data_IF_220183508960
#
_entry.id   IF_220183508960
#
_cell.length_a   1.000
_cell.length_b   1.000
_cell.length_c   1.000
_cell.angle_alpha   90.00
_cell.angle_beta   90.00
_cell.angle_gamma   90.00
#
_symmetry.space_group_name_H-M   'P 1'
#
loop_
_entity.id
_entity.type
_entity.pdbx_description
1 polymer ?
#
# COMPACT_ATOMS: atom_id res chain seq x y z
N UNK A 1 10.66 3.01 24.52
CA UNK A 1 10.63 3.71 22.90
C UNK A 1 10.30 2.75 21.87
N UNK A 2 8.99 2.76 21.15
CA UNK A 2 8.88 1.76 20.26
C UNK A 2 9.79 1.83 18.81
N UNK A 3 10.44 0.89 18.58
CA UNK A 3 11.30 1.21 17.53
C UNK A 3 9.76 0.43 16.68
N UNK A 4 9.85 2.13 15.70
CA UNK A 4 8.97 1.64 14.55
C UNK A 4 9.49 0.91 13.25
N UNK A 5 8.77 -0.02 12.84
CA UNK A 5 9.47 -0.82 11.67
C UNK A 5 9.76 0.18 10.87
N UNK A 6 10.56 0.64 10.50
CA UNK A 6 10.58 1.25 8.98
C UNK A 6 10.72 -0.20 7.83
N UNK A 7 9.87 -0.77 7.14
CA UNK A 7 9.66 -1.14 6.30
C UNK A 7 10.41 -0.72 5.22
N UNK A 8 11.47 -1.27 4.88
CA UNK A 8 11.89 -0.83 3.42
C UNK A 8 11.76 -1.27 2.15
N UNK A 9 12.29 -0.99 0.94
CA UNK A 9 12.15 -1.97 -0.19
C UNK A 9 12.62 -2.96 -0.32
N UNK A 10 13.85 -2.98 0.38
CA UNK A 10 14.63 -3.90 -0.02
C UNK A 10 13.78 -5.74 1.48
N UNK A 11 13.12 -5.29 1.93
CA UNK A 11 12.74 -6.16 2.61
C UNK A 11 11.48 -7.03 2.15
N UNK A 12 10.83 -6.59 0.77
CA UNK A 12 9.70 -7.58 -0.15
C UNK A 12 10.91 -7.53 -1.40
N UNK A 13 10.34 -8.94 -1.91
CA UNK A 13 10.19 -8.99 -3.56
C UNK A 13 9.84 -8.34 -4.68
N UNK A 14 10.45 -8.33 -5.58
CA UNK A 14 9.92 -7.23 -6.60
C UNK A 14 8.48 -7.49 -6.97
N UNK A 15 8.37 -8.96 -6.62
CA UNK A 15 6.74 -9.49 -7.25
C UNK A 15 5.71 -9.62 -6.04
N UNK A 16 6.08 -8.92 -4.84
CA UNK A 16 5.70 -9.19 -3.88
C UNK A 16 4.58 -8.14 -3.90
N UNK A 17 3.67 -8.89 -3.35
CA UNK A 17 1.78 -7.86 -3.10
C UNK A 17 1.63 -6.97 -1.95
N UNK A 18 1.82 -5.84 -2.13
CA UNK A 18 2.20 -4.98 -1.00
C UNK A 18 0.84 -3.95 -0.64
N UNK A 19 0.62 -3.93 0.59
CA UNK A 19 -0.83 -2.65 0.80
C UNK A 19 -0.53 -1.53 0.66
N UNK A 20 -0.74 -0.43 0.04
CA UNK A 20 -0.30 1.26 0.23
C UNK A 20 -1.56 1.39 1.22
N UNK A 21 -1.30 1.94 2.05
CA UNK A 21 -2.32 2.49 3.14
C UNK A 21 -2.58 3.83 3.34
N UNK A 22 -1.88 4.85 2.71
CA UNK A 22 -1.90 6.10 2.14
C UNK A 22 -1.50 6.43 1.17
N UNK A 23 -2.35 7.29 0.14
CA UNK A 23 -2.31 7.74 -0.80
C UNK A 23 -0.60 8.45 -1.02
N UNK A 24 0.46 7.92 -1.70
CA UNK A 24 1.58 8.40 -2.05
C UNK A 24 1.91 9.17 -3.38
N UNK A 25 2.23 10.45 -3.29
CA UNK A 25 2.42 11.37 -3.81
C UNK A 25 3.79 11.19 -4.43
N UNK A 26 3.95 11.03 -6.14
CA UNK A 26 5.32 10.83 -6.87
C UNK A 26 5.23 11.77 -7.26
N UNK A 27 6.41 12.41 -8.31
CA UNK A 27 6.54 13.27 -9.12
C UNK A 27 5.95 12.89 -10.92
N UNK A 28 6.01 11.23 -10.82
CA UNK A 28 5.21 11.11 -12.23
C UNK A 28 3.54 10.73 -12.47
N UNK A 29 3.29 10.41 -11.04
CA UNK A 29 1.90 10.10 -10.82
C UNK A 29 1.56 10.07 -9.24
N UNK A 30 0.31 10.05 -9.09
CA UNK A 30 -0.26 10.02 -7.27
C UNK A 30 -0.72 8.30 -7.54
N UNK A 31 -0.57 7.81 -6.44
CA UNK A 31 -0.82 6.59 -5.78
C UNK A 31 -2.23 6.62 -4.87
N UNK A 32 -3.11 5.46 -5.33
CA UNK A 32 -3.96 5.70 -3.78
C UNK A 32 -3.45 4.50 -3.39
N UNK A 33 -4.43 4.39 -1.95
CA UNK A 33 -4.65 2.96 -0.86
C UNK A 33 -4.66 2.23 -2.01
N UNK A 34 -4.09 1.09 -1.68
CA UNK A 34 -4.36 -0.12 -1.91
C UNK A 34 -3.67 -1.06 -2.41
N UNK A 35 -3.86 -2.21 -3.39
CA UNK A 35 -3.17 -3.50 -3.30
C UNK A 35 -1.81 -2.91 -4.36
N UNK A 36 -0.72 -3.43 -4.29
CA UNK A 36 0.13 -3.06 -5.51
C UNK A 36 1.71 -3.83 -5.18
N UNK A 37 2.23 -4.35 -6.32
CA UNK A 37 3.02 -5.01 -6.12
C UNK A 37 4.38 -3.87 -6.09
N UNK A 38 5.19 -4.28 -5.14
CA UNK A 38 6.38 -3.90 -4.63
C UNK A 38 7.45 -3.66 -5.44
N UNK A 39 7.33 -4.04 -6.65
CA UNK A 39 8.43 -3.26 -7.83
C UNK A 39 7.54 -2.04 -8.96
N UNK A 40 6.40 -2.06 -8.35
CA UNK A 40 5.79 -0.69 -9.28
C UNK A 40 5.60 0.06 -8.24
N UNK A 41 5.78 0.15 -6.56
CA UNK A 41 5.96 1.28 -5.91
C UNK A 41 7.26 2.02 -5.78
N UNK A 42 7.43 3.54 -5.60
CA UNK A 42 8.15 4.04 -5.54
C UNK A 42 9.03 3.79 -4.28
N UNK A 43 10.59 3.62 -3.76
CA UNK A 43 11.38 3.47 -2.36
C UNK A 43 10.36 4.35 -1.74
N UNK A 44 10.31 5.34 -2.09
CA UNK A 44 9.80 6.54 -0.82
C UNK A 44 8.83 6.23 -0.14
N UNK A 45 7.49 5.72 -1.25
CA UNK A 45 6.05 4.82 -0.12
C UNK A 45 6.59 3.66 1.21
N UNK A 46 7.96 3.02 0.44
CA UNK A 46 8.30 2.11 1.91
C UNK A 46 9.04 3.24 2.86
N UNK A 47 9.94 4.36 2.38
CA UNK A 47 10.87 4.48 3.44
C UNK A 47 9.54 5.64 4.56
N UNK A 48 8.86 5.74 3.56
CA UNK A 48 7.96 6.80 4.48
C UNK A 48 6.98 6.08 5.63
N UNK A 49 7.45 4.67 5.39
CA UNK A 49 6.49 3.66 5.86
C UNK A 49 4.80 3.65 5.61
N UNK A 50 4.31 4.30 4.48
CA UNK A 50 3.18 4.11 3.56
C UNK A 50 2.32 2.67 3.57
N UNK A 51 3.73 1.90 3.13
CA UNK A 51 3.20 0.17 2.82
C UNK A 51 3.06 -0.72 3.92
N UNK A 52 2.54 -1.38 3.75
CA UNK A 52 2.34 -3.02 5.00
C UNK A 52 2.58 -3.98 4.03
N UNK A 53 3.07 -5.06 4.67
CA UNK A 53 3.43 -6.16 4.37
C UNK A 53 2.30 -7.29 5.10
N UNK A 54 1.58 -7.59 3.34
CA UNK A 54 0.47 -8.58 3.81
C UNK A 54 0.98 -10.22 4.15
N UNK A 55 0.19 -10.36 5.09
CA UNK A 55 0.54 -11.69 5.14
C UNK A 55 0.85 -12.61 4.18
N UNK A 56 1.06 -13.61 4.29
CA UNK A 56 1.23 -14.59 2.78
C UNK A 56 -0.13 -14.98 2.81
N UNK A 57 -0.84 -14.82 1.48
CA UNK A 57 -2.16 -15.67 1.56
C UNK A 57 -2.14 -17.35 1.55
N UNK A 58 -2.13 -18.19 2.74
CA UNK A 58 -2.41 -19.27 2.95
C UNK A 58 -4.06 -19.63 2.72
N UNK A 59 -4.17 -19.41 1.36
CA UNK A 59 -5.46 -20.68 1.04
C UNK A 59 -6.52 -19.24 0.63
N UNK A 60 -7.02 -19.11 -0.71
CA UNK A 60 -8.50 -19.75 -1.15
C UNK A 60 -8.95 -18.15 -1.70
N UNK A 61 -8.69 -17.84 -2.93
CA UNK A 61 -9.62 -16.84 -3.69
C UNK A 61 -9.82 -15.33 -3.76
N UNK A 62 -9.22 -14.80 -4.69
CA UNK A 62 -10.05 -14.09 -5.22
C UNK A 62 -11.42 -13.38 -4.90
N UNK A 63 -11.06 -11.98 -3.91
CA UNK A 63 -11.78 -10.70 -3.91
C UNK A 63 -11.10 -9.53 -3.77
N UNK A 64 -10.52 -8.92 -4.80
CA UNK A 64 -10.01 -7.68 -4.92
C UNK A 64 -11.29 -6.43 -4.60
N UNK A 65 -11.95 -6.31 -3.38
CA UNK A 65 -13.04 -5.26 -3.24
C UNK A 65 -12.31 -4.26 -3.02
N UNK A 66 -11.93 -3.00 -4.14
CA UNK A 66 -11.62 -1.73 -4.17
C UNK A 66 -12.59 -0.99 -2.98
N UNK A 67 -12.01 -0.66 -1.78
CA UNK A 67 -12.49 0.28 -1.47
C UNK A 67 -12.62 2.16 -1.96
N UNK A 68 -13.34 2.13 -2.76
CA UNK A 68 -13.27 4.24 -2.93
C UNK A 68 -13.69 4.58 -1.36
N UNK A 69 -13.38 5.46 -1.27
CA UNK A 69 -14.12 6.09 0.02
C UNK A 69 -15.36 6.88 -0.91
N UNK A 70 -16.27 6.06 -0.34
CA UNK A 70 -17.54 6.88 -0.11
C UNK A 70 -17.56 7.87 1.07
N UNK A 71 -17.03 8.96 0.65
CA UNK A 71 -17.28 10.47 1.34
C UNK A 71 -17.53 11.54 0.44
N UNK A 72 -18.89 11.47 -0.37
CA UNK A 72 -19.43 12.75 -0.42
C UNK A 72 -19.80 13.51 0.46
N UNK A 73 -20.20 13.46 1.61
CA UNK A 73 -21.74 14.09 2.29
C UNK A 73 -22.25 15.32 1.55
N UNK A 74 -23.29 15.01 1.10
CA UNK A 74 -24.19 16.08 0.37
C UNK A 74 -24.88 16.61 1.47
N UNK A 75 -24.82 17.59 2.31
CA UNK A 75 -25.57 18.57 3.39
C UNK A 75 -26.88 18.90 2.60
N UNK A 76 -28.05 18.00 3.11
CA UNK A 76 -29.25 19.29 3.03
C UNK A 76 -29.94 18.15 4.32
#
# INVERSE_FOLDING_TARGET
MGLERKLFRGMFEPTEVVQLRQLCFTPSRIFEPGHYIAGELPDIAFDLGLVDKLPPVRGKSAEISQPYPDDIQHDQ
#
